data_IF_713912069121
#
_entry.id   IF_713912069121
#
_cell.length_a   1.000
_cell.length_b   1.000
_cell.length_c   1.000
_cell.angle_alpha   90.00
_cell.angle_beta   90.00
_cell.angle_gamma   90.00
#
_symmetry.space_group_name_H-M   'P 1'
#
loop_
_entity.id
_entity.type
_entity.pdbx_description
1 polymer ?
#
# COMPACT_ATOMS: atom_id res chain seq x y z
N UNK A 1 21.12 2.01 4.59
CA UNK A 1 21.13 3.67 4.24
C UNK A 1 20.49 3.79 2.93
N UNK A 2 19.26 3.65 2.23
CA UNK A 2 19.51 3.90 0.85
C UNK A 2 17.51 4.47 0.46
N UNK A 3 17.23 5.26 0.98
CA UNK A 3 16.36 5.69 0.77
C UNK A 3 16.14 7.29 0.44
N UNK A 4 17.34 7.88 -0.04
CA UNK A 4 17.37 9.30 -0.19
C UNK A 4 17.93 9.64 -1.92
N UNK A 5 18.13 8.70 -2.61
CA UNK A 5 19.07 8.95 -4.24
C UNK A 5 17.90 8.72 -5.13
N UNK A 6 16.87 8.38 -4.48
CA UNK A 6 15.51 8.37 -5.76
C UNK A 6 15.00 10.23 -5.92
N UNK A 7 14.73 11.00 -5.33
CA UNK A 7 14.58 12.40 -5.42
C UNK A 7 15.17 13.61 -6.34
N UNK A 8 16.38 13.07 -7.33
CA UNK A 8 17.32 14.02 -8.03
C UNK A 8 16.55 14.16 -9.08
N UNK A 9 15.44 13.21 -10.03
CA UNK A 9 15.41 13.19 -11.45
C UNK A 9 13.53 13.50 -11.16
N UNK A 10 13.09 14.13 -10.29
CA UNK A 10 11.56 14.37 -10.31
C UNK A 10 11.18 15.44 -11.54
N UNK A 11 10.27 15.25 -12.29
CA UNK A 11 9.58 16.05 -13.28
C UNK A 11 9.14 16.95 -12.63
N UNK A 12 9.07 17.98 -12.85
CA UNK A 12 9.05 19.61 -12.68
C UNK A 12 7.07 19.63 -12.65
N UNK A 13 6.76 18.74 -13.26
CA UNK A 13 5.27 18.48 -13.73
C UNK A 13 4.48 16.98 -13.97
N UNK A 14 3.69 16.64 -13.26
CA UNK A 14 3.09 15.34 -13.98
C UNK A 14 1.77 15.12 -13.95
N UNK A 15 1.38 14.52 -15.44
CA UNK A 15 0.04 14.67 -15.64
C UNK A 15 -1.06 13.06 -14.71
N UNK A 16 -1.88 13.90 -14.09
CA UNK A 16 -2.86 12.95 -13.42
C UNK A 16 -4.45 13.17 -13.75
N UNK A 17 -5.19 11.63 -13.72
CA UNK A 17 -6.69 11.77 -14.24
C UNK A 17 -7.41 11.59 -13.02
N UNK A 18 -8.42 12.36 -12.86
CA UNK A 18 -9.33 12.46 -11.83
C UNK A 18 -10.78 11.45 -12.53
N UNK A 19 -11.14 10.29 -12.43
CA UNK A 19 -12.46 9.42 -12.10
C UNK A 19 -13.23 9.98 -11.14
N UNK A 20 -14.68 9.59 -11.43
CA UNK A 20 -15.68 9.74 -10.34
C UNK A 20 -16.34 8.11 -10.70
N UNK A 21 -16.05 7.23 -9.61
CA UNK A 21 -16.61 5.64 -9.81
C UNK A 21 -17.49 5.24 -8.28
N UNK A 22 -18.20 5.02 -8.34
CA UNK A 22 -19.13 3.97 -7.21
C UNK A 22 -19.17 4.88 -6.10
N UNK A 23 -19.54 6.22 -6.54
CA UNK A 23 -19.58 7.72 -5.42
C UNK A 23 -18.18 8.10 -4.67
N UNK A 24 -17.44 7.75 -5.45
CA UNK A 24 -15.56 7.83 -4.81
C UNK A 24 -15.36 8.92 -5.87
N UNK A 25 -14.34 9.47 -5.76
CA UNK A 25 -13.48 10.37 -6.58
C UNK A 25 -12.06 9.45 -6.40
N UNK A 26 -11.62 9.55 -7.77
CA UNK A 26 -10.49 8.52 -7.67
C UNK A 26 -9.00 9.22 -8.73
N UNK A 27 -7.75 9.42 -7.86
CA UNK A 27 -6.80 10.38 -8.97
C UNK A 27 -5.75 8.90 -9.56
N UNK A 28 -5.67 9.00 -10.48
CA UNK A 28 -4.35 8.29 -11.06
C UNK A 28 -3.23 8.27 -11.54
N UNK A 29 -2.54 8.35 -12.20
CA UNK A 29 -1.16 8.53 -13.38
C UNK A 29 -1.13 7.57 -14.54
N UNK A 30 -2.62 7.13 -14.55
CA UNK A 30 -3.00 6.13 -15.78
C UNK A 30 -3.77 7.19 -16.56
N UNK A 31 -3.27 7.51 -17.50
CA UNK A 31 -4.01 8.75 -18.34
C UNK A 31 -4.52 8.08 -19.62
N UNK A 32 -4.45 6.87 -19.81
CA UNK A 32 -5.41 6.14 -21.07
C UNK A 32 -6.20 5.68 -20.70
N UNK A 33 -7.26 5.80 -21.18
CA UNK A 33 -8.93 5.86 -20.97
C UNK A 33 -8.89 4.28 -21.87
N UNK A 34 -8.80 4.28 -22.56
CA UNK A 34 -8.40 2.97 -24.04
C UNK A 34 -7.71 1.33 -23.34
N UNK A 35 -6.84 1.72 -22.19
CA UNK A 35 -6.16 0.23 -22.17
C UNK A 35 -6.54 0.39 -21.23
N UNK A 36 -6.74 1.80 -19.56
CA UNK A 36 -7.37 1.56 -18.36
C UNK A 36 -8.57 2.29 -18.19
N UNK A 37 -9.96 1.57 -18.27
CA UNK A 37 -11.09 1.77 -18.05
C UNK A 37 -11.36 1.86 -16.65
N UNK A 38 -12.03 2.58 -16.51
CA UNK A 38 -12.77 3.38 -15.08
C UNK A 38 -13.50 1.93 -13.71
N UNK A 39 -13.76 1.10 -14.56
CA UNK A 39 -14.08 -0.71 -14.13
C UNK A 39 -12.64 -0.94 -13.89
N UNK A 40 -11.80 -1.29 -14.57
CA UNK A 40 -10.17 -1.86 -13.97
C UNK A 40 -9.95 -0.61 -12.83
N UNK A 41 -9.87 0.16 -12.36
CA UNK A 41 -9.27 1.66 -12.15
C UNK A 41 -10.37 1.32 -10.53
N UNK A 42 -11.41 1.09 -10.66
CA UNK A 42 -12.91 0.20 -9.62
C UNK A 42 -12.11 -0.97 -8.94
N UNK A 43 -11.60 -1.88 -9.52
CA UNK A 43 -11.29 -3.47 -9.31
C UNK A 43 -9.83 -3.17 -8.53
N UNK A 44 -8.89 -2.74 -9.35
CA UNK A 44 -7.73 -1.89 -8.75
C UNK A 44 -7.56 -1.57 -7.63
N UNK A 45 -8.58 -0.41 -7.11
CA UNK A 45 -8.12 0.12 -6.11
C UNK A 45 -9.75 -0.41 -5.24
N UNK A 46 -10.43 -1.56 -5.04
CA UNK A 46 -10.83 -2.64 -4.45
C UNK A 46 -9.70 -3.70 -4.09
N UNK A 47 -8.48 -3.76 -4.61
CA UNK A 47 -7.49 -4.70 -4.31
C UNK A 47 -6.75 -4.10 -3.14
N UNK A 48 -6.89 -2.83 -2.75
CA UNK A 48 -6.30 -1.87 -1.93
C UNK A 48 -6.90 -2.69 -0.60
N UNK A 49 -7.93 -3.06 -0.95
CA UNK A 49 -8.55 -3.85 0.87
C UNK A 49 -7.85 -5.09 1.42
N UNK A 50 -6.92 -5.78 -0.10
CA UNK A 50 -6.95 -6.98 0.60
C UNK A 50 -5.43 -6.96 1.10
N UNK A 51 -4.75 -6.00 1.31
CA UNK A 51 -3.61 -5.43 1.95
C UNK A 51 -4.13 -5.56 3.45
N UNK A 52 -4.89 -5.28 3.53
CA UNK A 52 -5.49 -4.71 4.78
C UNK A 52 -6.19 -6.19 5.76
N UNK A 53 -6.85 -6.96 4.84
CA UNK A 53 -6.68 -8.40 5.35
C UNK A 53 -5.71 -9.16 5.67
N UNK A 54 -4.89 -9.12 4.88
CA UNK A 54 -3.32 -10.18 3.91
C UNK A 54 -2.33 -9.29 5.96
N UNK A 55 -2.11 -8.18 6.41
CA UNK A 55 -1.74 -8.06 7.31
C UNK A 55 -2.46 -8.14 8.78
N UNK A 56 -4.05 -8.30 8.68
CA UNK A 56 -4.78 -8.87 9.56
C UNK A 56 -4.47 -10.05 10.22
N UNK A 57 -4.71 -11.04 9.05
CA UNK A 57 -4.22 -12.25 9.04
C UNK A 57 -2.91 -12.73 9.33
N UNK A 58 -1.46 -12.31 8.75
CA UNK A 58 -0.18 -12.20 9.43
C UNK A 58 0.02 -11.93 10.99
N UNK A 59 -1.47 -10.99 11.36
CA UNK A 59 -0.64 -10.85 13.02
C UNK A 59 -1.69 -11.42 13.79
N UNK A 60 -2.61 -12.36 13.09
CA UNK A 60 -3.27 -13.23 13.71
C UNK A 60 -2.48 -14.23 13.41
N UNK A 61 -2.18 -15.25 12.48
CA UNK A 61 -1.45 -16.10 12.30
C UNK A 61 -0.04 -16.07 13.50
N UNK A 62 0.46 -15.29 13.38
CA UNK A 62 2.25 -15.24 14.11
C UNK A 62 1.95 -15.03 15.29
N UNK A 63 0.73 -14.45 15.57
CA UNK A 63 0.62 -14.39 17.46
C UNK A 63 1.17 -13.21 17.83
N UNK A 64 1.05 -12.26 16.52
CA UNK A 64 1.59 -10.81 16.74
C UNK A 64 0.84 -9.57 17.31
N UNK A 65 -0.29 -10.58 18.03
CA UNK A 65 -1.14 -9.87 19.20
C UNK A 65 -0.62 -9.43 20.23
N UNK A 66 0.17 -10.66 21.04
CA UNK A 66 1.03 -10.33 22.32
C UNK A 66 2.56 -10.62 22.42
N UNK A 67 3.31 -9.73 22.00
CA UNK A 67 4.89 -9.49 22.16
C UNK A 67 5.02 -10.28 23.72
N UNK A 68 6.27 -11.64 23.50
CA UNK A 68 6.57 -11.72 24.89
C UNK A 68 7.98 -10.66 25.10
N UNK A 69 8.81 -10.48 24.63
CA UNK A 69 9.46 -9.51 24.68
C UNK A 69 9.43 -7.93 25.50
N UNK A 70 9.83 -7.97 26.39
CA UNK A 70 9.62 -6.42 26.98
C UNK A 70 10.55 -5.39 26.90
N UNK A 71 11.52 -5.71 25.98
CA UNK A 71 12.18 -4.30 25.02
C UNK A 71 11.84 -3.78 23.91
N UNK A 72 11.51 -2.85 23.49
CA UNK A 72 11.73 -2.19 22.22
C UNK A 72 12.69 -3.08 21.16
N UNK A 73 14.00 -3.16 21.23
CA UNK A 73 14.79 -3.76 20.59
C UNK A 73 14.38 -5.25 20.27
N UNK A 74 14.20 -6.01 21.27
CA UNK A 74 14.16 -7.35 21.10
C UNK A 74 12.46 -7.72 20.42
N UNK A 75 11.63 -6.69 20.73
CA UNK A 75 9.80 -6.84 20.06
C UNK A 75 10.28 -6.81 18.79
N UNK A 76 11.11 -6.06 18.11
CA UNK A 76 11.69 -5.84 16.58
C UNK A 76 11.97 -6.78 16.17
N UNK A 77 12.82 -7.51 16.87
CA UNK A 77 13.42 -8.85 16.53
C UNK A 77 12.67 -9.90 15.97
N UNK A 78 11.77 -10.13 17.34
CA UNK A 78 10.71 -10.90 17.37
C UNK A 78 9.47 -10.78 16.24
N UNK A 79 9.43 -9.73 15.78
CA UNK A 79 8.16 -9.10 14.91
C UNK A 79 9.10 -9.67 13.48
N UNK A 80 10.34 -9.13 13.14
CA UNK A 80 11.22 -9.53 11.94
C UNK A 80 11.37 -11.37 11.68
N UNK A 81 11.50 -11.77 12.51
CA UNK A 81 11.55 -13.40 12.58
C UNK A 81 10.34 -13.46 12.41
N UNK A 82 9.16 -13.39 12.58
CA UNK A 82 7.70 -13.79 12.48
C UNK A 82 7.17 -13.65 11.28
N UNK A 83 7.27 -12.26 10.68
CA UNK A 83 7.30 -11.59 9.33
C UNK A 83 7.92 -12.67 8.43
#
# INVERSE_FOLDING_TARGET
MDGQKTFKNKPKEFKVRELKVGGKILITTMLCNKITSSKTIKELYKNRWNIEVDFRNIKSTLGLKSFSCKTPKMVLKEMYFLA
#
